data_IF_933162711606
#
_entry.id   IF_933162711606
#
_cell.length_a   1.000
_cell.length_b   1.000
_cell.length_c   1.000
_cell.angle_alpha   90.00
_cell.angle_beta   90.00
_cell.angle_gamma   90.00
#
_symmetry.space_group_name_H-M   'P 1'
#
loop_
_entity.id
_entity.type
_entity.pdbx_description
1 polymer ?
#
# COMPACT_ATOMS: atom_id res chain seq x y z
N UNK A 1 15.40 3.45 -11.11
CA UNK A 1 15.74 2.26 -11.62
C UNK A 1 14.87 1.38 -11.08
N UNK A 2 15.11 0.44 -9.76
CA UNK A 2 14.47 -0.72 -9.45
C UNK A 2 12.98 -0.20 -9.40
N UNK A 3 12.69 0.86 -8.86
CA UNK A 3 10.84 0.74 -9.63
C UNK A 3 10.38 0.52 -11.37
N UNK A 4 11.32 1.17 -12.03
CA UNK A 4 11.10 1.00 -13.23
C UNK A 4 10.89 -1.03 -14.02
N UNK A 5 12.45 -1.10 -13.57
CA UNK A 5 12.56 -2.33 -13.29
C UNK A 5 11.28 -3.76 -12.88
N UNK A 6 10.72 -3.17 -11.84
CA UNK A 6 10.08 -3.90 -11.28
C UNK A 6 8.29 -3.96 -12.01
N UNK A 7 8.50 -2.45 -12.33
CA UNK A 7 7.41 -2.71 -12.87
C UNK A 7 7.26 -2.41 -14.43
N UNK A 8 8.55 -3.25 -15.07
CA UNK A 8 8.18 -3.70 -16.56
C UNK A 8 7.67 -4.97 -16.65
N UNK A 9 6.61 -4.52 -17.44
CA UNK A 9 5.87 -6.28 -17.75
C UNK A 9 4.55 -6.50 -17.18
N UNK A 10 4.25 -7.82 -16.80
CA UNK A 10 3.24 -8.09 -15.90
C UNK A 10 3.13 -8.05 -14.35
N UNK A 11 3.27 -7.59 -13.50
CA UNK A 11 2.91 -6.86 -12.45
C UNK A 11 3.15 -8.98 -11.17
N UNK A 12 3.42 -9.51 -10.93
CA UNK A 12 2.80 -10.18 -9.95
C UNK A 12 2.32 -9.33 -8.32
N UNK A 13 1.45 -10.22 -8.02
CA UNK A 13 0.48 -9.78 -6.77
C UNK A 13 1.67 -9.41 -5.82
N UNK A 14 3.00 -10.03 -5.81
CA UNK A 14 3.64 -10.01 -4.81
C UNK A 14 4.80 -8.53 -5.39
N UNK A 15 4.93 -8.62 -6.66
CA UNK A 15 5.70 -7.49 -7.07
C UNK A 15 4.76 -6.10 -6.36
N UNK A 16 3.48 -6.17 -7.07
CA UNK A 16 2.34 -5.17 -6.78
C UNK A 16 2.26 -4.50 -5.31
N UNK A 17 2.60 -5.91 -4.18
CA UNK A 17 2.75 -5.32 -2.88
C UNK A 17 4.37 -4.41 -2.41
N UNK A 18 5.13 -5.02 -3.23
CA UNK A 18 6.09 -4.33 -3.16
C UNK A 18 5.88 -3.20 -3.50
N UNK A 19 5.44 -2.43 -4.18
CA UNK A 19 5.41 -0.99 -5.43
C UNK A 19 4.17 -0.69 -4.62
N UNK A 20 3.34 -0.97 -4.04
CA UNK A 20 2.63 -0.16 -3.01
C UNK A 20 3.37 0.17 -1.77
N UNK A 21 4.31 -0.80 -1.37
CA UNK A 21 5.06 -0.35 -0.34
C UNK A 21 6.23 0.91 -0.42
N UNK A 22 7.12 0.78 -1.56
CA UNK A 22 8.02 1.22 -2.27
C UNK A 22 7.53 3.12 -2.12
N UNK A 23 6.16 3.10 -2.82
CA UNK A 23 5.62 4.31 -3.46
C UNK A 23 5.08 5.13 -2.36
N UNK A 24 4.77 4.15 -1.23
CA UNK A 24 4.15 4.76 -0.15
C UNK A 24 5.36 5.68 0.36
N UNK A 25 6.51 4.58 0.75
CA UNK A 25 7.52 5.53 1.33
C UNK A 25 8.30 6.79 0.94
N UNK A 26 8.33 6.74 -0.55
CA UNK A 26 8.57 7.63 -1.90
C UNK A 26 7.74 8.87 -1.26
N UNK A 27 6.66 8.98 -0.75
CA UNK A 27 5.76 9.72 -0.81
C UNK A 27 4.50 9.77 -2.11
N UNK A 28 4.92 9.33 -3.49
CA UNK A 28 4.08 8.70 -4.24
C UNK A 28 2.70 7.94 -4.12
N UNK A 29 1.70 8.58 -3.38
CA UNK A 29 0.49 7.79 -2.84
C UNK A 29 0.06 7.41 -3.92
N UNK A 30 -0.35 8.19 -4.93
CA UNK A 30 -1.12 8.14 -5.90
C UNK A 30 -0.73 6.48 -6.59
N UNK A 31 0.84 6.55 -6.81
CA UNK A 31 1.17 5.51 -7.96
C UNK A 31 1.00 3.90 -6.59
N UNK A 32 0.99 4.37 -5.39
CA UNK A 32 1.06 3.13 -4.24
C UNK A 32 -0.20 2.71 -4.37
N UNK A 33 -1.56 3.40 -4.19
CA UNK A 33 -2.71 3.46 -4.58
C UNK A 33 -2.86 2.73 -5.80
N UNK A 34 -2.20 3.08 -6.49
CA UNK A 34 -3.08 2.28 -8.37
C UNK A 34 -2.24 0.79 -7.88
N UNK A 35 -1.31 0.48 -7.46
CA UNK A 35 -0.76 -1.30 -6.99
C UNK A 35 -2.00 -1.60 -6.11
N UNK A 36 -2.87 -0.88 -5.55
CA UNK A 36 -3.53 -1.72 -4.75
C UNK A 36 -5.19 -2.04 -5.37
N UNK A 37 -5.06 -1.62 -6.69
CA UNK A 37 -6.12 -2.55 -7.54
C UNK A 37 -5.98 -3.79 -8.24
N UNK A 38 -4.98 -3.81 -8.41
CA UNK A 38 -4.18 -5.32 -8.66
C UNK A 38 -4.83 -6.58 -8.08
N UNK A 39 -5.33 -7.23 -9.37
CA UNK A 39 -6.25 -8.69 -8.62
C UNK A 39 -5.50 -9.67 -9.47
N UNK A 40 -5.06 -10.79 -8.94
CA UNK A 40 -5.08 -11.16 -7.41
C UNK A 40 -4.81 -10.52 -6.18
N UNK A 41 -5.09 -9.90 -5.64
CA UNK A 41 -4.43 -9.10 -4.52
C UNK A 41 -3.43 -10.34 -3.88
N UNK A 42 -1.98 -10.15 -2.91
CA UNK A 42 -1.22 -10.67 -2.12
C UNK A 42 -1.44 -10.84 -0.86
N UNK A 43 -1.49 -11.79 -0.30
CA UNK A 43 -1.57 -12.07 0.98
C UNK A 43 -1.23 -11.04 1.99
N UNK A 44 -0.19 -10.21 1.73
CA UNK A 44 0.67 -9.37 2.37
C UNK A 44 0.01 -7.63 2.84
N UNK A 45 -1.03 -7.40 1.36
CA UNK A 45 -1.96 -6.55 1.18
C UNK A 45 -2.80 -6.16 2.56
N UNK A 46 -3.35 -6.64 3.06
CA UNK A 46 -4.20 -6.59 4.69
C UNK A 46 -3.04 -6.18 5.77
N UNK A 47 -1.99 -6.35 5.74
CA UNK A 47 -0.57 -6.32 6.71
C UNK A 47 -0.52 -4.67 6.61
N UNK A 48 -0.96 -3.40 5.32
CA UNK A 48 -0.92 -2.19 5.46
C UNK A 48 -1.56 -1.61 6.80
N UNK A 49 -2.43 -2.14 7.62
CA UNK A 49 -3.55 -1.82 8.55
C UNK A 49 -2.46 -1.65 9.62
N UNK A 50 -1.65 -2.29 9.77
CA UNK A 50 -0.64 -2.63 11.06
C UNK A 50 1.21 -2.74 10.90
N UNK A 51 1.31 -2.86 9.64
CA UNK A 51 2.77 -2.32 9.47
C UNK A 51 3.02 -0.96 9.64
N UNK A 52 4.25 -0.45 9.77
CA UNK A 52 5.17 1.03 9.91
C UNK A 52 5.18 1.46 8.84
N UNK A 53 5.60 1.12 7.74
CA UNK A 53 5.78 1.26 6.49
C UNK A 53 5.24 1.79 5.82
N UNK A 54 3.73 1.72 6.31
CA UNK A 54 2.28 1.91 5.65
C UNK A 54 1.37 2.96 6.28
N UNK A 55 2.32 3.91 7.23
CA UNK A 55 2.20 4.92 7.62
C UNK A 55 1.98 6.30 6.86
N UNK A 56 2.69 6.35 5.66
CA UNK A 56 2.03 7.22 4.70
C UNK A 56 0.63 7.33 4.07
N UNK A 57 0.28 5.87 3.64
CA UNK A 57 -0.59 5.62 3.25
C UNK A 57 -2.21 5.92 4.20
N UNK A 58 -2.14 6.02 5.71
CA UNK A 58 -2.67 5.91 6.94
C UNK A 58 -3.29 7.36 6.77
N UNK A 59 -2.46 8.46 6.43
CA UNK A 59 -2.48 9.87 6.18
C UNK A 59 -3.70 10.35 5.18
N UNK A 60 -3.53 9.83 4.08
CA UNK A 60 -4.26 9.68 2.96
C UNK A 60 -6.15 9.42 2.92
N UNK A 61 -6.82 10.11 2.65
CA UNK A 61 -8.60 9.67 2.94
C UNK A 61 -8.99 8.30 2.36
N UNK A 62 -7.65 8.13 1.10
CA UNK A 62 -7.90 7.09 0.33
C UNK A 62 -8.25 5.93 0.95
N UNK A 63 -7.05 6.13 1.87
CA UNK A 63 -7.12 4.74 2.98
C UNK A 63 -8.18 4.16 3.51
N UNK A 64 -9.23 4.80 4.18
CA UNK A 64 -10.45 3.98 4.61
C UNK A 64 -11.24 3.22 3.21
N UNK A 65 -11.09 3.83 2.51
CA UNK A 65 -11.66 3.31 1.19
C UNK A 65 -10.94 1.55 0.50
N UNK A 66 -9.53 1.76 0.71
CA UNK A 66 -8.94 0.50 1.18
C UNK A 66 -9.18 -0.63 1.49
N UNK A 67 -9.06 0.25 2.91
CA UNK A 67 -9.42 -1.11 4.11
C UNK A 67 -10.93 -1.46 4.07
N UNK A 68 -11.63 -0.87 3.29
CA UNK A 68 -13.38 -1.58 3.15
C UNK A 68 -13.18 -2.03 2.07
N UNK A 69 -12.60 -2.00 1.18
CA UNK A 69 -12.34 -2.96 0.04
C UNK A 69 -11.79 -4.35 0.15
N UNK A 70 -10.78 -4.72 1.34
CA UNK A 70 -10.41 -5.60 1.96
C UNK A 70 -11.51 -5.81 2.80
N UNK A 71 -12.05 -5.61 2.94
CA UNK A 71 -13.12 -6.29 4.48
C UNK A 71 -12.62 -6.38 5.40
N UNK A 72 -11.67 -5.29 5.76
CA UNK A 72 -11.12 -4.59 6.74
C UNK A 72 -12.19 -3.76 7.65
N UNK A 73 -11.94 -4.02 9.11
CA UNK A 73 -12.34 -3.07 10.06
C UNK A 73 -11.68 -1.46 10.03
N UNK A 74 -12.47 -0.43 9.91
CA UNK A 74 -10.94 0.77 9.79
C UNK A 74 -10.46 0.82 10.99
N UNK A 75 -9.31 1.80 10.92
CA UNK A 75 -7.73 1.76 11.35
C UNK A 75 -8.10 2.30 12.50
N UNK A 76 -8.17 2.14 13.94
CA UNK A 76 -8.17 2.90 15.15
C UNK A 76 -6.98 3.05 15.21
N UNK A 77 -5.94 2.80 15.02
CA UNK A 77 -4.33 3.11 15.06
C UNK A 77 -4.16 4.43 14.91
N UNK A 78 -3.73 5.71 15.99
CA UNK A 78 -2.92 6.82 16.43
C UNK A 78 -2.01 6.75 14.64
N UNK A 79 -1.90 7.78 14.37
CA UNK A 79 -0.78 7.75 13.33
C UNK A 79 0.69 7.80 14.30
N UNK A 80 1.66 6.78 14.68
CA UNK A 80 2.63 7.00 14.89
C UNK A 80 3.84 8.12 14.60
N UNK A 81 3.70 9.24 15.50
CA UNK A 81 5.13 9.81 14.78
C UNK A 81 5.67 9.25 14.76
N UNK A 82 6.43 9.26 13.66
CA UNK A 82 8.37 8.78 13.42
C UNK A 82 9.42 9.41 14.65
N UNK A 83 9.55 8.64 14.81
CA UNK A 83 10.45 8.89 16.23
C UNK A 83 11.56 9.12 15.34
#
# INVERSE_FOLDING_TARGET
RIRSELSAGEPTAFVAFGLVVLNAALGDLDEAFRWTELEPHHAWLPWLRVMHWADPLRRDPRYQDLLRRLDLPASSRPVLAAR
#
